data_IF_508796437664
#
_entry.id   IF_508796437664
#
_cell.length_a   1.000
_cell.length_b   1.000
_cell.length_c   1.000
_cell.angle_alpha   90.00
_cell.angle_beta   90.00
_cell.angle_gamma   90.00
#
_symmetry.space_group_name_H-M   'P 1'
#
loop_
_entity.id
_entity.type
_entity.pdbx_description
1 polymer ?
#
# COMPACT_ATOMS: atom_id res chain seq x y z
N UNK A 1 19.03 12.77 -1.80
CA UNK A 1 18.54 12.29 -3.41
C UNK A 1 18.12 13.53 -4.25
N UNK A 2 18.97 13.62 -5.63
CA UNK A 2 18.41 14.80 -6.39
C UNK A 2 16.82 14.46 -6.90
N UNK A 3 16.65 15.50 -7.11
CA UNK A 3 15.17 15.47 -7.71
C UNK A 3 14.98 14.56 -9.32
N UNK A 4 16.37 14.83 -10.43
CA UNK A 4 15.96 13.68 -11.00
C UNK A 4 16.21 12.43 -10.71
N UNK A 5 16.90 11.75 -9.76
CA UNK A 5 16.90 10.47 -9.04
C UNK A 5 15.81 10.16 -8.55
N UNK A 6 15.29 11.03 -7.80
CA UNK A 6 13.41 11.05 -7.01
C UNK A 6 12.84 11.06 -8.50
N UNK A 7 12.67 11.21 -9.08
CA UNK A 7 11.73 11.37 -10.30
C UNK A 7 11.78 10.12 -11.16
N UNK A 8 12.57 8.93 -11.14
CA UNK A 8 13.02 7.47 -11.48
C UNK A 8 11.95 6.70 -10.68
N UNK A 9 12.07 6.86 -9.60
CA UNK A 9 11.25 5.95 -8.74
C UNK A 9 9.36 6.01 -9.06
N UNK A 10 9.18 5.02 -8.81
CA UNK A 10 7.52 4.84 -9.01
C UNK A 10 7.35 5.14 -10.57
N UNK A 11 5.79 4.83 -10.76
CA UNK A 11 5.16 5.21 -12.23
C UNK A 11 4.88 6.33 -13.09
N UNK A 12 5.40 6.21 -14.42
CA UNK A 12 5.38 7.54 -15.01
C UNK A 12 4.60 8.56 -14.53
N UNK A 13 3.50 8.74 -14.19
CA UNK A 13 2.71 10.10 -13.74
C UNK A 13 2.74 10.20 -12.03
N UNK A 14 3.42 8.79 -11.51
CA UNK A 14 3.30 8.89 -10.20
C UNK A 14 4.50 8.71 -9.65
N UNK A 15 5.47 9.94 -9.92
CA UNK A 15 6.72 9.50 -9.63
C UNK A 15 7.15 10.05 -8.16
N UNK A 16 8.30 9.30 -7.55
CA UNK A 16 9.06 9.36 -6.21
C UNK A 16 8.52 7.86 -5.39
N UNK A 17 8.50 8.16 -4.54
CA UNK A 17 7.83 7.50 -2.76
C UNK A 17 7.04 7.95 -2.36
N UNK A 18 5.84 7.65 -2.01
CA UNK A 18 4.36 7.78 -1.39
C UNK A 18 4.84 6.77 0.06
N UNK A 19 4.39 7.63 1.05
CA UNK A 19 4.52 7.09 2.81
C UNK A 19 3.21 6.53 3.09
N UNK A 20 2.96 5.17 3.32
CA UNK A 20 1.85 4.74 3.66
C UNK A 20 1.64 4.48 4.87
N UNK A 21 0.97 4.27 6.14
CA UNK A 21 0.24 3.92 7.57
C UNK A 21 -0.91 3.03 6.95
N UNK A 22 -0.38 1.53 6.98
CA UNK A 22 -0.90 0.53 7.04
C UNK A 22 -1.66 0.01 8.42
N UNK A 23 -2.91 0.21 8.82
CA UNK A 23 -3.33 0.35 9.86
C UNK A 23 -4.51 -0.73 10.06
N UNK A 24 -5.44 -1.19 11.02
CA UNK A 24 -6.13 -2.33 11.30
C UNK A 24 -5.85 -3.32 11.35
N UNK A 25 -6.73 -4.46 10.84
CA UNK A 25 -6.34 -5.80 10.97
C UNK A 25 -5.32 -6.71 10.03
N UNK A 26 -4.02 -6.51 10.06
CA UNK A 26 -2.95 -6.58 9.81
C UNK A 26 -1.84 -7.42 10.89
N UNK A 27 -1.01 -8.29 10.29
CA UNK A 27 -0.23 -8.47 11.29
C UNK A 27 0.89 -7.34 11.28
N UNK A 28 1.58 -6.71 10.60
CA UNK A 28 2.41 -5.75 10.85
C UNK A 28 2.26 -4.85 10.65
N UNK A 29 1.44 -3.55 11.41
CA UNK A 29 0.62 -2.40 11.17
C UNK A 29 2.15 -1.13 11.44
N UNK A 30 2.02 -0.30 10.50
CA UNK A 30 3.44 0.68 10.59
C UNK A 30 3.18 1.65 9.48
N UNK A 31 4.15 2.54 9.59
CA UNK A 31 4.31 3.68 8.59
C UNK A 31 5.45 2.65 7.32
N UNK A 32 5.06 2.90 6.52
CA UNK A 32 6.22 2.29 5.12
C UNK A 32 6.16 3.58 4.40
N UNK A 33 7.60 3.76 3.57
CA UNK A 33 7.94 4.46 2.07
C UNK A 33 7.81 3.19 1.15
N UNK A 34 7.44 3.24 -0.02
CA UNK A 34 6.97 3.11 -0.89
C UNK A 34 7.24 3.76 -2.40
N UNK A 35 7.74 2.34 -3.38
CA UNK A 35 7.60 3.43 -4.72
C UNK A 35 6.38 3.86 -5.55
N UNK A 36 6.09 5.02 -5.41
CA UNK A 36 4.66 5.12 -6.13
C UNK A 36 4.13 5.00 -7.35
N UNK A 37 2.90 3.83 -7.20
CA UNK A 37 2.65 3.81 -8.92
C UNK A 37 2.69 2.55 -9.50
N UNK A 38 3.60 1.57 -8.65
CA UNK A 38 4.40 0.31 -8.98
C UNK A 38 4.05 -0.22 -7.27
N UNK A 39 3.76 -0.23 -6.38
CA UNK A 39 3.52 -0.86 -5.52
C UNK A 39 2.15 -1.38 -5.30
N UNK A 40 1.54 -2.26 -5.24
CA UNK A 40 -0.07 -3.06 -4.98
C UNK A 40 -0.32 -3.11 -3.69
N UNK A 41 -1.78 -2.57 -3.50
CA UNK A 41 -2.21 -2.44 -2.39
C UNK A 41 -2.36 -3.89 -1.94
N UNK A 42 -1.96 -5.03 -2.57
CA UNK A 42 -1.32 -6.22 -2.44
C UNK A 42 -0.28 -6.52 -1.69
N UNK A 43 0.86 -5.79 -2.07
CA UNK A 43 1.98 -5.73 -1.80
C UNK A 43 2.07 -5.18 -0.39
N UNK A 44 1.43 -4.08 -0.07
CA UNK A 44 1.24 -3.05 1.09
C UNK A 44 0.97 -4.23 2.24
N UNK A 45 -0.94 -4.70 2.36
CA UNK A 45 -1.52 -5.39 2.66
C UNK A 45 -0.53 -7.15 3.14
N UNK A 46 -0.63 -7.68 2.00
CA UNK A 46 -0.02 -8.85 2.47
C UNK A 46 1.34 -9.09 2.06
N UNK A 47 2.34 -8.59 1.73
CA UNK A 47 3.46 -8.76 1.78
C UNK A 47 4.16 -8.64 3.08
N UNK A 48 4.96 -9.72 3.46
CA UNK A 48 6.06 -9.79 4.42
C UNK A 48 6.76 -8.53 4.97
N UNK A 49 7.13 -7.89 3.78
CA UNK A 49 8.08 -6.37 4.56
C UNK A 49 7.11 -5.79 4.74
N UNK A 50 5.70 -5.50 4.77
CA UNK A 50 4.71 -4.99 5.06
C UNK A 50 4.17 -4.80 6.10
N UNK A 51 2.74 -5.23 5.92
CA UNK A 51 1.55 -5.75 6.63
C UNK A 51 1.39 -6.70 6.74
N UNK A 52 2.30 -8.19 5.95
CA UNK A 52 2.40 -9.38 6.37
C UNK A 52 1.05 -10.00 6.86
N UNK A 53 0.52 -10.19 6.05
CA UNK A 53 -1.39 -10.63 5.64
C UNK A 53 -2.26 -10.23 6.94
N UNK A 54 -3.30 -10.50 6.72
CA UNK A 54 -4.12 -10.88 7.57
C UNK A 54 -4.26 -11.42 9.38
N UNK A 55 -5.13 -10.29 9.99
CA UNK A 55 -4.62 -10.94 11.97
C UNK A 55 -5.21 -12.96 11.56
N UNK A 56 -4.77 -13.58 12.09
CA UNK A 56 -5.12 -15.27 12.42
C UNK A 56 -5.43 -15.47 11.08
N UNK A 57 -4.67 -15.33 10.30
CA UNK A 57 -4.45 -16.00 8.86
C UNK A 57 -5.62 -15.89 7.88
N UNK A 58 -7.00 -14.61 8.68
CA UNK A 58 -8.03 -13.87 8.09
C UNK A 58 -7.87 -14.35 6.01
N UNK A 59 -9.24 -13.53 5.44
CA UNK A 59 -8.72 -13.46 4.48
C UNK A 59 -9.65 -12.16 4.44
N UNK A 60 -9.13 -11.36 3.26
CA UNK A 60 -9.89 -9.66 3.74
C UNK A 60 -11.16 -9.48 2.96
N UNK A 61 -12.05 -8.52 3.75
CA UNK A 61 -12.67 -8.73 3.72
C UNK A 61 -13.38 -7.36 2.67
N UNK A 62 -12.38 -5.80 3.52
CA UNK A 62 -12.62 -4.84 2.28
C UNK A 62 -11.16 -3.94 3.42
N UNK A 63 -10.75 -2.93 2.92
CA UNK A 63 -10.59 -2.00 3.04
C UNK A 63 -10.65 -0.72 2.58
N UNK A 64 -9.91 0.44 2.86
CA UNK A 64 -9.92 1.83 2.75
C UNK A 64 -8.24 2.46 2.58
N UNK A 65 -8.54 2.88 1.90
CA UNK A 65 -7.23 3.01 0.85
C UNK A 65 -6.37 4.30 1.37
N UNK A 66 -7.67 5.18 1.62
CA UNK A 66 -7.28 6.88 1.69
C UNK A 66 -7.77 7.44 3.04
N UNK A 67 -8.35 6.73 3.73
CA UNK A 67 -9.14 7.06 5.32
C UNK A 67 -10.77 7.26 5.14
N UNK A 68 -11.18 7.58 5.85
CA UNK A 68 -12.40 8.05 6.13
C UNK A 68 -12.86 8.78 4.92
N UNK A 69 -12.33 9.04 3.92
CA UNK A 69 -12.84 10.29 2.97
C UNK A 69 -13.10 8.96 1.57
N UNK A 70 -12.07 7.90 1.85
CA UNK A 70 -12.51 7.15 0.33
C UNK A 70 -13.00 6.16 0.61
N UNK A 71 -13.84 5.67 -0.83
CA UNK A 71 -14.44 4.28 -0.69
C UNK A 71 -13.92 3.20 -0.23
N UNK A 72 -14.87 2.41 0.10
CA UNK A 72 -14.37 1.21 0.24
C UNK A 72 -13.65 0.45 -0.82
N UNK A 73 -12.88 -0.53 -0.78
CA UNK A 73 -12.11 -1.37 -1.73
C UNK A 73 -12.05 -2.88 -0.90
N UNK A 74 -12.22 -3.94 -2.14
CA UNK A 74 -12.57 -4.63 -1.71
C UNK A 74 -11.42 -6.07 -2.80
N UNK A 75 -11.56 -6.98 -2.32
CA UNK A 75 -10.29 -8.19 -2.72
C UNK A 75 -9.81 -7.79 -4.38
N UNK A 76 -10.80 -7.84 -4.73
CA UNK A 76 -10.69 -7.13 -6.60
C UNK A 76 -9.64 -5.81 -6.68
N UNK A 77 -10.01 -5.23 -5.55
CA UNK A 77 -9.05 -3.56 -5.94
C UNK A 77 -7.50 -3.85 -4.96
N UNK A 78 -7.10 -5.81 -4.99
CA UNK A 78 -5.93 -5.64 -3.99
C UNK A 78 -4.53 -5.19 -5.50
N UNK A 79 -5.15 -5.72 -6.36
CA UNK A 79 -3.74 -5.24 -7.64
C UNK A 79 -3.70 -4.38 -8.09
N UNK A 80 -4.58 -3.20 -7.58
CA UNK A 80 -4.20 -2.11 -7.81
C UNK A 80 -3.09 -1.27 -7.48
N UNK A 81 -2.02 -0.36 -8.55
CA UNK A 81 -1.00 0.25 -7.69
C UNK A 81 -0.63 1.76 -6.50
#
# INVERSE_FOLDING_TARGET
MEAKNFAKLGAEQSTGTRIFAVSGHVNNPGVYEVEFGTTTFRDLIMGEKYGNGIRNGNEIKAFIPGGASAPWFFEEHLDFP
#
